data_IF_030849024628
#
_entry.id   IF_030849024628
#
_cell.length_a   1.000
_cell.length_b   1.000
_cell.length_c   1.000
_cell.angle_alpha   90.00
_cell.angle_beta   90.00
_cell.angle_gamma   90.00
#
_symmetry.space_group_name_H-M   'P 1'
#
loop_
_entity.id
_entity.type
_entity.pdbx_description
1 polymer ?
#
# COMPACT_ATOMS: atom_id res chain seq x y z
N UNK A 1 13.02 6.22 35.97
CA UNK A 1 14.17 6.47 34.22
C UNK A 1 13.19 6.46 33.10
N UNK A 2 13.37 7.48 32.57
CA UNK A 2 12.55 8.31 31.78
C UNK A 2 13.17 7.35 30.20
N UNK A 3 12.88 7.13 29.09
CA UNK A 3 13.30 6.28 28.30
C UNK A 3 13.25 7.03 27.08
N UNK A 4 14.89 7.22 26.46
CA UNK A 4 15.14 7.83 25.26
C UNK A 4 14.22 7.79 24.30
N UNK A 5 13.52 9.16 23.51
CA UNK A 5 12.94 8.91 22.05
C UNK A 5 13.87 7.46 21.11
N UNK A 6 13.04 6.90 20.22
CA UNK A 6 12.98 5.87 19.53
C UNK A 6 13.39 6.56 18.08
N UNK A 7 14.54 6.41 17.06
CA UNK A 7 14.50 7.11 15.85
C UNK A 7 14.55 6.16 15.14
N UNK A 8 13.50 5.70 14.34
CA UNK A 8 13.40 4.87 13.21
C UNK A 8 14.12 5.35 11.95
N UNK A 9 15.65 4.69 11.39
CA UNK A 9 15.77 5.11 10.71
C UNK A 9 15.88 4.67 9.19
N UNK A 10 14.55 3.43 9.08
CA UNK A 10 13.98 3.19 8.04
C UNK A 10 12.38 2.61 7.73
N UNK A 11 11.81 3.91 8.12
CA UNK A 11 10.14 3.83 8.10
C UNK A 11 10.05 3.87 6.64
N UNK A 12 9.05 2.66 6.16
CA UNK A 12 8.25 3.08 4.82
C UNK A 12 6.83 3.53 4.79
N UNK A 13 6.54 4.33 3.78
CA UNK A 13 4.91 4.40 3.56
C UNK A 13 4.53 3.71 2.31
N UNK A 14 3.43 3.15 2.12
CA UNK A 14 2.89 2.72 1.50
C UNK A 14 2.40 3.62 -0.23
N UNK A 15 2.74 2.97 -1.25
CA UNK A 15 2.10 4.24 -2.28
C UNK A 15 0.71 4.00 -2.11
N UNK A 16 -0.14 5.28 -2.38
CA UNK A 16 -1.44 5.36 -2.91
C UNK A 16 -2.29 4.35 -4.01
N UNK A 17 -3.11 3.73 -3.04
CA UNK A 17 -3.81 2.76 -4.68
C UNK A 17 -3.62 3.35 -6.08
N UNK A 18 -4.53 5.34 -5.69
CA UNK A 18 -4.56 5.84 -6.87
C UNK A 18 -4.32 7.02 -6.66
N UNK A 19 -4.13 8.27 -7.67
CA UNK A 19 -4.33 9.72 -7.66
C UNK A 19 -2.79 10.11 -8.22
N UNK A 20 -1.72 8.85 -8.43
CA UNK A 20 -0.41 9.14 -8.73
C UNK A 20 -0.31 9.38 -10.25
N UNK A 21 -1.22 8.55 -10.90
CA UNK A 21 -1.44 9.11 -12.30
C UNK A 21 -1.66 10.12 -12.93
N UNK A 22 -3.17 10.38 -12.08
CA UNK A 22 -3.28 12.09 -12.27
C UNK A 22 -1.91 13.29 -12.36
N UNK A 23 -0.58 12.97 -10.81
CA UNK A 23 0.19 13.75 -10.44
C UNK A 23 1.24 13.53 -12.06
N UNK A 24 1.18 12.26 -12.33
CA UNK A 24 2.45 11.94 -13.43
C UNK A 24 2.69 13.36 -14.70
N UNK A 25 3.69 13.12 -15.11
CA UNK A 25 3.90 13.40 -16.45
C UNK A 25 2.80 12.82 -17.63
N UNK A 26 2.60 12.92 -18.57
CA UNK A 26 1.77 12.53 -19.49
C UNK A 26 1.90 11.32 -20.14
N UNK A 27 3.41 11.33 -20.44
CA UNK A 27 3.75 10.12 -21.43
C UNK A 27 4.29 9.17 -19.97
N UNK A 28 4.40 9.26 -18.95
CA UNK A 28 4.22 8.13 -17.75
C UNK A 28 3.20 7.73 -17.24
N UNK A 29 1.93 7.60 -17.49
CA UNK A 29 0.32 7.76 -16.75
C UNK A 29 0.74 6.51 -16.63
N UNK A 30 0.53 6.00 -17.49
CA UNK A 30 0.28 4.54 -18.03
C UNK A 30 1.67 3.34 -17.00
N UNK A 31 2.78 4.02 -16.46
CA UNK A 31 4.14 3.09 -15.96
C UNK A 31 4.13 3.18 -14.52
N UNK A 32 3.57 4.09 -14.42
CA UNK A 32 3.19 4.82 -13.06
C UNK A 32 2.78 3.69 -11.84
N UNK A 33 2.93 3.50 -10.48
CA UNK A 33 2.35 2.69 -9.86
C UNK A 33 0.53 2.88 -10.02
N UNK A 34 0.04 2.14 -9.76
CA UNK A 34 -1.29 1.83 -10.29
C UNK A 34 -2.20 0.82 -9.62
N UNK A 35 -3.02 0.38 -8.82
CA UNK A 35 -3.97 -0.54 -8.24
C UNK A 35 -5.28 -0.34 -9.33
N UNK A 36 -5.21 -1.32 -10.02
CA UNK A 36 -6.54 -1.52 -11.19
C UNK A 36 -7.69 -3.15 -10.24
N UNK A 37 -8.68 -2.52 -10.09
CA UNK A 37 -9.47 -3.42 -10.14
C UNK A 37 -10.25 -3.86 -11.39
N UNK A 38 -10.39 -5.63 -11.49
CA UNK A 38 -11.16 -5.91 -12.53
C UNK A 38 -12.21 -6.15 -12.20
N UNK A 39 -12.96 -6.64 -13.24
CA UNK A 39 -14.60 -7.03 -13.09
C UNK A 39 -15.20 -7.95 -12.32
N UNK A 40 -13.99 -8.81 -12.13
CA UNK A 40 -13.98 -9.69 -10.96
C UNK A 40 -13.60 -9.69 -9.29
N UNK A 41 -13.17 -8.20 -9.18
CA UNK A 41 -13.07 -7.57 -7.84
C UNK A 41 -11.75 -8.04 -7.25
N UNK A 42 -10.85 -8.81 -8.49
CA UNK A 42 -9.66 -8.97 -8.42
C UNK A 42 -8.87 -7.45 -8.40
N UNK A 43 -7.68 -7.30 -7.69
CA UNK A 43 -6.83 -6.09 -7.52
C UNK A 43 -5.44 -6.81 -8.15
N UNK A 44 -5.08 -5.45 -9.01
CA UNK A 44 -3.95 -5.89 -9.81
C UNK A 44 -2.88 -4.52 -9.70
N UNK A 45 -1.61 -4.51 -9.65
CA UNK A 45 -0.50 -3.90 -10.09
C UNK A 45 -0.42 -3.89 -10.92
N UNK A 46 -0.69 -2.28 -11.77
CA UNK A 46 0.12 -2.08 -12.83
C UNK A 46 1.30 -1.14 -12.87
N UNK A 47 2.16 -1.67 -13.32
CA UNK A 47 3.73 -0.62 -12.94
C UNK A 47 4.74 -0.57 -14.19
N UNK A 48 4.93 0.47 -15.30
CA UNK A 48 6.06 -0.07 -15.61
C UNK A 48 6.07 -0.99 -16.81
N UNK A 49 5.03 -1.65 -17.68
CA UNK A 49 4.04 -2.53 -18.67
C UNK A 49 3.98 -3.37 -18.08
N UNK A 50 4.54 -3.89 -16.73
CA UNK A 50 4.27 -5.08 -16.10
C UNK A 50 2.58 -4.86 -14.92
N UNK A 51 2.12 -6.23 -15.26
CA UNK A 51 0.97 -6.66 -14.28
C UNK A 51 0.82 -7.47 -13.39
N UNK A 52 0.88 -7.61 -12.21
CA UNK A 52 0.59 -8.80 -11.21
C UNK A 52 -0.24 -8.27 -10.40
N UNK A 53 -0.95 -9.65 -9.61
CA UNK A 53 -1.84 -9.74 -8.49
C UNK A 53 -1.06 -8.37 -7.13
N UNK A 54 -2.22 -7.61 -6.65
CA UNK A 54 -1.87 -6.57 -5.72
C UNK A 54 -1.83 -7.39 -4.72
N UNK A 55 -2.60 -8.39 -3.70
CA UNK A 55 -2.59 -8.79 -2.39
C UNK A 55 -1.36 -8.90 -1.70
N UNK A 56 -0.31 -9.55 -2.49
CA UNK A 56 0.94 -9.88 -1.64
C UNK A 56 1.43 -8.44 -1.50
N UNK A 57 1.50 -7.34 -1.85
CA UNK A 57 1.94 -6.39 -1.47
C UNK A 57 1.44 -5.51 -0.11
N UNK A 58 0.05 -5.84 0.00
CA UNK A 58 -0.79 -5.17 1.20
C UNK A 58 -0.19 -5.92 2.67
N UNK A 59 0.81 -6.79 2.50
CA UNK A 59 1.51 -6.92 3.48
C UNK A 59 2.62 -5.94 4.19
N UNK A 60 3.27 -5.36 3.29
CA UNK A 60 3.86 -3.81 3.18
C UNK A 60 3.37 -2.77 4.17
N UNK A 61 2.09 -3.05 4.64
CA UNK A 61 0.86 -1.98 5.00
C UNK A 61 0.40 -2.62 6.54
N UNK A 62 0.82 -3.59 6.57
CA UNK A 62 0.17 -4.72 7.96
C UNK A 62 0.86 -4.16 9.15
N UNK A 63 1.60 -3.83 9.13
CA UNK A 63 2.42 -3.55 10.40
C UNK A 63 2.48 -2.98 11.48
N UNK A 64 1.12 -2.44 11.37
CA UNK A 64 0.31 -1.79 12.30
C UNK A 64 -1.16 -2.10 12.46
N UNK A 65 -1.54 -2.94 12.31
CA UNK A 65 -3.01 -3.90 12.13
C UNK A 65 -2.97 -4.82 12.78
N UNK A 66 -4.23 -5.58 13.30
CA UNK A 66 -4.20 -6.44 13.68
C UNK A 66 -3.06 -7.99 13.75
N UNK A 67 -3.48 -8.79 14.60
CA UNK A 67 -2.10 -10.27 14.32
C UNK A 67 -3.00 -10.75 13.04
N UNK A 68 -4.57 -10.77 13.10
CA UNK A 68 -4.76 -11.84 12.04
C UNK A 68 -4.84 -11.22 10.86
N UNK A 69 -5.07 -9.86 10.80
CA UNK A 69 -5.26 -9.01 9.33
C UNK A 69 -3.51 -9.44 8.72
N UNK A 70 -2.48 -9.17 9.75
CA UNK A 70 -1.49 -9.75 9.22
C UNK A 70 -1.01 -11.11 8.85
N UNK A 71 -1.82 -11.91 9.54
CA UNK A 71 -1.49 -13.61 8.61
C UNK A 71 -2.64 -13.35 7.32
N UNK A 72 -3.59 -12.62 7.18
CA UNK A 72 -4.12 -12.60 6.40
C UNK A 72 -3.38 -11.90 4.95
N UNK A 73 -3.19 -10.93 5.07
CA UNK A 73 -2.00 -10.24 4.23
C UNK A 73 -0.94 -11.19 3.66
N UNK A 74 -0.08 -11.70 4.54
CA UNK A 74 0.64 -13.00 4.42
C UNK A 74 0.57 -13.96 3.39
N UNK A 75 -1.01 -14.13 3.64
CA UNK A 75 -1.30 -15.65 2.75
C UNK A 75 -1.99 -14.96 1.69
N UNK A 76 -1.91 -13.41 1.39
CA UNK A 76 -2.32 -12.83 0.24
C UNK A 76 -3.89 -12.85 0.06
N UNK A 77 -4.41 -12.77 1.28
CA UNK A 77 -6.17 -12.89 0.70
C UNK A 77 -6.28 -11.08 1.37
N UNK A 78 -6.00 -10.48 1.11
CA UNK A 78 -6.15 -9.14 1.86
C UNK A 78 -5.60 -8.13 0.38
N UNK A 79 -6.53 -7.96 0.20
CA UNK A 79 -6.74 -6.55 -1.20
C UNK A 79 -6.06 -5.33 -0.48
N UNK A 80 -5.01 -4.67 -1.33
CA UNK A 80 -4.16 -3.75 -1.07
C UNK A 80 -5.33 -2.36 -0.97
N UNK A 81 -6.43 -2.43 -1.36
CA UNK A 81 -6.86 -1.29 -0.74
C UNK A 81 -7.63 -1.36 0.85
N UNK A 82 -7.42 -2.39 1.09
CA UNK A 82 -7.72 -2.70 2.39
C UNK A 82 -7.14 -2.64 3.29
N UNK A 83 -5.80 -2.31 3.52
CA UNK A 83 -4.85 -1.32 4.34
C UNK A 83 -5.27 -0.25 4.55
N UNK A 84 -5.38 -0.32 5.97
CA UNK A 84 -5.60 1.23 6.63
C UNK A 84 -4.85 2.21 6.12
N UNK A 85 -5.59 3.18 5.52
CA UNK A 85 -5.68 3.97 5.06
C UNK A 85 -4.01 5.12 5.82
N UNK A 86 -3.96 5.05 6.54
CA UNK A 86 -2.55 5.20 7.59
C UNK A 86 -1.29 5.42 7.06
N UNK A 87 -1.46 3.96 6.18
CA UNK A 87 -0.01 3.61 5.64
C UNK A 87 0.29 4.52 4.02
N UNK A 88 -0.26 5.16 3.86
CA UNK A 88 -0.35 5.81 2.24
C UNK A 88 -0.76 7.25 2.53
N UNK A 89 -1.54 7.56 3.56
CA UNK A 89 -2.41 8.99 3.80
C UNK A 89 -1.73 9.28 5.52
N UNK A 90 -0.98 10.29 5.11
CA UNK A 90 -0.33 10.50 6.71
C UNK A 90 -1.36 11.29 8.13
N UNK A 91 -2.31 11.58 7.88
CA UNK A 91 -3.33 11.83 8.55
C UNK A 91 -3.88 11.40 9.64
N UNK A 92 -4.47 9.84 9.12
CA UNK A 92 -4.71 8.79 9.89
C UNK A 92 -3.70 8.34 10.80
N UNK A 93 -2.40 8.87 10.92
CA UNK A 93 -1.47 8.35 12.04
C UNK A 93 -1.64 9.12 13.25
N UNK A 94 -1.94 10.41 12.72
CA UNK A 94 -1.63 11.51 13.96
C UNK A 94 -2.60 11.48 14.86
N UNK A 95 -3.11 10.15 15.66
CA UNK A 95 -4.48 10.16 16.97
C UNK A 95 -3.93 11.05 17.76
#
# INVERSE_FOLDING_TARGET
>A
MEQAPIVDADGHVLEPPSGMAERAPTKFRDRIWQIVTRADGSEWLRYNGGERPANGLALAGAGGMSAADRERALRGEMKYTEVRAGAFRPLPRLV
#
